data_IF_141744048608
#
_entry.id   IF_141744048608
#
_cell.length_a   1.000
_cell.length_b   1.000
_cell.length_c   1.000
_cell.angle_alpha   90.00
_cell.angle_beta   90.00
_cell.angle_gamma   90.00
#
_symmetry.space_group_name_H-M   'P 1'
#
loop_
_entity.id
_entity.type
_entity.pdbx_description
1 polymer ?
#
# COMPACT_ATOMS: atom_id res chain seq x y z
N UNK A 1 34.42 -10.76 18.08
CA UNK A 1 34.20 -9.64 17.72
C UNK A 1 33.72 -9.34 15.95
N UNK A 2 34.32 -10.45 14.80
CA UNK A 2 33.84 -10.58 13.75
C UNK A 2 32.45 -10.83 13.67
N UNK A 3 32.09 -11.85 14.01
CA UNK A 3 30.59 -12.49 14.06
C UNK A 3 29.68 -11.47 14.44
N UNK A 4 29.56 -10.70 15.59
CA UNK A 4 28.72 -9.16 15.43
C UNK A 4 28.87 -8.33 14.62
N UNK A 5 29.99 -7.91 14.23
CA UNK A 5 30.18 -7.25 13.10
C UNK A 5 29.30 -8.08 11.76
N UNK A 6 29.70 -9.12 11.32
CA UNK A 6 29.09 -9.48 10.58
C UNK A 6 27.08 -9.60 10.37
N UNK A 7 26.70 -9.91 11.55
CA UNK A 7 25.46 -9.67 12.08
C UNK A 7 24.78 -8.46 11.92
N UNK A 8 25.66 -7.41 12.70
CA UNK A 8 25.27 -6.09 12.31
C UNK A 8 25.17 -5.55 11.06
N UNK A 9 25.89 -6.13 10.14
CA UNK A 9 26.10 -5.58 8.62
C UNK A 9 25.30 -6.63 7.95
N UNK A 10 24.42 -7.25 8.32
CA UNK A 10 23.36 -8.12 7.92
C UNK A 10 22.14 -7.41 7.82
N UNK A 11 22.21 -6.98 9.42
CA UNK A 11 20.80 -6.40 10.48
C UNK A 11 20.39 -5.27 9.10
N UNK A 12 21.40 -4.55 9.26
CA UNK A 12 21.64 -3.04 8.39
C UNK A 12 21.23 -3.24 6.87
N UNK A 13 21.87 -4.49 6.25
CA UNK A 13 21.62 -4.45 4.60
C UNK A 13 19.75 -4.85 4.77
N UNK A 14 19.06 -5.64 5.57
CA UNK A 14 17.96 -6.16 5.70
C UNK A 14 16.84 -5.03 5.56
N UNK A 15 17.49 -4.19 6.74
CA UNK A 15 16.52 -2.81 7.14
C UNK A 15 15.99 -2.18 6.06
N UNK A 16 17.29 -1.70 4.94
CA UNK A 16 17.76 -0.96 4.00
C UNK A 16 16.72 -1.47 2.82
N UNK A 17 16.46 -2.99 2.41
CA UNK A 17 16.38 -3.57 1.62
C UNK A 17 14.93 -3.15 2.01
N UNK A 18 13.87 -3.53 3.28
CA UNK A 18 13.25 -3.14 3.22
C UNK A 18 12.13 -2.15 3.67
N UNK A 19 12.77 -0.69 3.76
CA UNK A 19 12.63 0.01 3.71
C UNK A 19 12.30 0.97 2.34
N UNK A 20 13.07 0.61 1.56
CA UNK A 20 13.20 0.54 0.00
C UNK A 20 12.01 0.57 -0.77
N UNK A 21 11.96 -1.33 -0.59
CA UNK A 21 10.37 -1.78 -1.22
C UNK A 21 9.35 -1.52 -0.15
N UNK A 22 9.58 -1.29 0.99
CA UNK A 22 8.06 -0.71 1.43
C UNK A 22 7.46 1.03 0.83
N UNK A 23 8.67 1.78 0.82
CA UNK A 23 8.35 2.83 0.29
C UNK A 23 8.14 2.64 -1.01
N UNK A 24 8.57 1.80 -2.06
CA UNK A 24 7.63 1.60 -3.17
C UNK A 24 7.05 1.08 -3.39
N UNK A 25 6.61 0.10 -2.13
CA UNK A 25 4.89 -0.46 -2.40
C UNK A 25 4.24 0.22 -2.24
N UNK A 26 4.16 0.96 -1.35
CA UNK A 26 3.60 2.28 -0.69
C UNK A 26 3.18 3.31 -1.77
N UNK A 27 3.82 4.00 -2.26
CA UNK A 27 4.10 4.90 -3.47
C UNK A 27 3.09 4.43 -4.49
N UNK A 28 3.30 2.95 -4.93
CA UNK A 28 2.55 2.18 -6.41
C UNK A 28 1.35 1.89 -5.39
N UNK A 29 1.31 1.62 -4.66
CA UNK A 29 0.07 1.02 -3.92
C UNK A 29 -0.89 1.79 -3.84
N UNK A 30 -0.85 3.68 -3.10
CA UNK A 30 -1.82 4.84 -2.96
C UNK A 30 -2.04 4.99 -4.38
N UNK A 31 -0.88 5.12 -5.43
CA UNK A 31 -1.10 5.76 -6.86
C UNK A 31 -2.36 4.62 -7.26
N UNK A 32 -2.03 2.95 -7.53
CA UNK A 32 -3.28 1.96 -7.82
C UNK A 32 -4.49 2.34 -7.35
N UNK A 33 -4.99 2.85 -5.65
CA UNK A 33 -5.95 2.76 -5.26
C UNK A 33 -6.80 4.42 -6.11
N UNK A 34 -6.06 5.17 -6.06
CA UNK A 34 -6.50 6.52 -6.66
C UNK A 34 -6.85 6.40 -7.78
N UNK A 35 -6.13 6.11 -9.27
CA UNK A 35 -6.44 5.31 -10.00
C UNK A 35 -7.46 4.74 -10.47
N UNK A 36 -7.75 3.36 -9.45
CA UNK A 36 -8.88 2.86 -9.66
C UNK A 36 -10.23 3.19 -8.79
N UNK A 37 -9.89 4.01 -8.04
CA UNK A 37 -11.07 4.51 -7.78
C UNK A 37 -11.94 5.89 -8.11
N UNK A 38 -10.78 6.83 -9.77
CA UNK A 38 -10.87 7.21 -10.58
C UNK A 38 -11.81 6.74 -11.28
N UNK A 39 -10.94 5.23 -11.65
CA UNK A 39 -12.01 4.27 -12.79
C UNK A 39 -13.27 4.13 -12.23
N UNK A 40 -13.47 3.54 -11.05
CA UNK A 40 -14.93 3.21 -10.30
C UNK A 40 -15.79 4.79 -10.70
N UNK A 41 -15.54 5.81 -10.15
CA UNK A 41 -16.30 6.82 -10.36
C UNK A 41 -16.80 7.34 -11.97
N UNK A 42 -15.35 6.54 -12.99
CA UNK A 42 -15.92 7.26 -14.29
C UNK A 42 -17.17 5.51 -14.67
N UNK A 43 -17.27 4.71 -13.80
CA UNK A 43 -17.78 3.09 -14.86
C UNK A 43 -19.27 3.60 -13.71
N UNK A 44 -19.86 4.24 -12.58
CA UNK A 44 -20.74 4.52 -12.02
C UNK A 44 -21.55 5.27 -12.98
N UNK A 45 -23.44 5.19 -12.79
CA UNK A 45 -23.93 3.99 -12.46
C UNK A 45 -23.63 3.04 -12.98
N UNK A 46 -23.49 2.42 -14.42
CA UNK A 46 -23.75 1.40 -15.54
C UNK A 46 -22.75 0.34 -14.97
N UNK A 47 -21.21 0.14 -14.24
CA UNK A 47 -20.65 -1.26 -14.45
C UNK A 47 -20.21 -1.16 -12.54
N UNK A 48 -20.38 0.09 -11.60
CA UNK A 48 -20.24 -0.16 -10.24
C UNK A 48 -21.22 0.27 -9.51
N UNK A 49 -21.62 -0.39 -8.45
CA UNK A 49 -22.62 0.19 -7.32
C UNK A 49 -22.62 1.17 -6.76
N UNK A 50 -23.32 2.42 -6.29
CA UNK A 50 -22.82 3.63 -5.69
C UNK A 50 -21.81 3.32 -4.32
N UNK A 51 -22.07 2.19 -3.85
CA UNK A 51 -21.75 1.85 -2.46
C UNK A 51 -20.39 1.92 -2.59
N UNK A 52 -19.81 0.74 -3.19
CA UNK A 52 -18.72 0.61 -3.86
C UNK A 52 -17.81 1.95 -4.17
N UNK A 53 -17.68 2.58 -4.83
CA UNK A 53 -17.65 3.87 -5.49
C UNK A 53 -17.40 4.89 -4.06
N UNK A 54 -17.84 4.81 -2.97
CA UNK A 54 -17.72 5.64 -1.70
C UNK A 54 -16.70 4.80 -0.87
N UNK A 55 -16.85 3.79 -0.82
CA UNK A 55 -15.88 2.88 0.11
C UNK A 55 -14.53 3.25 -0.74
N UNK A 56 -14.50 2.72 -1.98
CA UNK A 56 -13.03 3.30 -2.66
C UNK A 56 -12.70 4.50 -2.51
N UNK A 57 -13.25 5.63 -2.80
CA UNK A 57 -13.12 6.59 -2.39
C UNK A 57 -12.69 7.06 -0.78
N UNK A 58 -13.60 6.40 0.01
CA UNK A 58 -12.81 6.51 1.40
C UNK A 58 -11.60 6.15 1.65
N UNK A 59 -11.34 5.08 1.02
CA UNK A 59 -10.11 4.64 1.22
C UNK A 59 -8.84 5.20 0.50
N UNK A 60 -9.39 5.59 -0.51
CA UNK A 60 -7.97 6.19 -1.63
C UNK A 60 -7.71 7.36 -0.38
N UNK A 61 -8.57 8.54 -0.01
CA UNK A 61 -8.19 10.08 0.63
C UNK A 61 -7.50 9.35 2.04
N UNK A 62 -7.90 8.14 2.80
CA UNK A 62 -7.09 8.05 3.74
C UNK A 62 -5.92 7.87 3.77
N UNK A 63 -5.61 6.67 2.45
CA UNK A 63 -4.33 6.15 1.78
C UNK A 63 -3.43 7.69 1.87
N UNK A 64 -4.02 8.29 0.73
CA UNK A 64 -3.38 9.59 0.42
C UNK A 64 -3.31 10.60 1.60
N UNK A 65 -3.68 10.48 3.15
CA UNK A 65 -3.24 11.19 3.51
C UNK A 65 -2.62 10.52 4.22
N UNK A 66 -2.31 9.58 4.71
CA UNK A 66 -2.00 9.02 5.69
C UNK A 66 -0.16 8.32 4.70
N UNK A 67 -0.22 8.41 3.67
CA UNK A 67 1.55 8.57 2.55
C UNK A 67 2.29 9.84 3.23
N UNK A 68 1.95 10.91 3.51
CA UNK A 68 2.58 12.34 3.17
C UNK A 68 3.33 11.80 4.80
N UNK A 69 2.20 12.12 5.50
CA UNK A 69 3.26 12.13 7.40
C UNK A 69 3.90 11.23 7.69
N UNK A 70 3.62 9.22 6.54
CA UNK A 70 4.52 8.40 6.57
C UNK A 70 6.66 8.74 5.87
N UNK A 71 6.21 9.22 5.05
CA UNK A 71 7.40 9.32 4.23
C UNK A 71 8.46 10.79 5.34
N UNK A 72 7.09 11.87 5.67
CA UNK A 72 8.27 13.18 6.64
C UNK A 72 8.91 12.39 7.66
N UNK A 73 7.46 11.70 8.63
CA UNK A 73 8.59 11.06 9.62
C UNK A 73 9.92 9.93 9.40
N UNK A 74 9.38 8.99 8.47
CA UNK A 74 10.92 8.43 7.66
C UNK A 74 12.13 8.83 7.54
N UNK A 75 11.70 10.29 6.71
CA UNK A 75 12.91 11.00 6.45
C UNK A 75 13.72 11.76 7.38
N UNK A 76 12.52 12.02 8.54
CA UNK A 76 13.43 13.01 9.43
C UNK A 76 13.97 11.84 10.51
N UNK A 77 13.63 10.67 10.86
CA UNK A 77 13.87 9.66 11.44
C UNK A 77 15.28 8.75 10.80
N UNK A 78 15.33 8.50 9.58
CA UNK A 78 16.45 8.51 8.75
C UNK A 78 17.95 9.66 8.81
N UNK A 79 17.56 10.73 9.12
CA UNK A 79 18.15 12.08 8.93
C UNK A 79 18.94 12.37 10.66
N UNK A 80 17.93 11.89 11.31
CA UNK A 80 18.82 11.82 12.55
C UNK A 80 19.66 10.28 13.24
N UNK A 81 19.07 9.46 12.22
CA UNK A 81 20.12 7.35 12.58
C UNK A 81 21.36 9.00 11.95
N UNK A 82 21.50 8.77 11.16
CA UNK A 82 22.80 9.77 9.92
C UNK A 82 23.74 10.40 11.29
N UNK A 83 22.96 11.43 11.81
CA UNK A 83 23.68 12.38 13.05
C UNK A 83 23.86 12.32 14.32
N UNK A 84 22.92 11.45 14.67
CA UNK A 84 23.14 11.34 16.34
C UNK A 84 23.79 9.98 16.88
N UNK A 85 24.49 9.82 18.06
CA UNK A 85 25.31 9.61 18.92
C UNK A 85 24.26 8.58 19.66
N UNK A 86 24.96 7.15 19.80
CA UNK A 86 24.55 5.86 20.92
C UNK A 86 24.22 5.98 22.03
N UNK A 87 22.56 6.36 22.19
CA UNK A 87 21.89 6.42 23.16
C UNK A 87 20.72 7.31 23.35
N UNK A 88 20.46 7.98 22.78
CA UNK A 88 19.12 8.46 22.60
C UNK A 88 17.79 7.95 22.65
N UNK A 89 16.64 8.40 23.80
CA UNK A 89 15.24 7.74 23.34
C UNK A 89 14.86 7.41 22.06
N UNK A 90 13.61 6.19 22.05
CA UNK A 90 12.71 6.22 20.83
C UNK A 90 12.53 7.50 20.36
N UNK A 91 12.81 7.57 18.92
CA UNK A 91 12.04 8.89 18.56
C UNK A 91 10.26 9.21 18.74
N UNK A 92 9.76 9.85 18.79
CA UNK A 92 8.55 9.84 18.69
C UNK A 92 7.60 9.69 17.22
N UNK A 93 8.47 10.05 16.28
CA UNK A 93 8.30 10.38 14.86
C UNK A 93 8.85 8.74 14.18
N UNK A 94 9.04 7.91 15.15
CA UNK A 94 9.40 6.78 14.51
C UNK A 94 8.06 5.65 14.82
N UNK A 95 7.78 5.72 16.15
CA UNK A 95 6.20 5.25 16.20
C UNK A 95 5.27 5.77 15.56
N UNK A 96 5.29 7.06 14.87
CA UNK A 96 4.41 8.01 14.42
C UNK A 96 4.48 7.57 12.72
N UNK A 97 5.98 7.17 12.15
CA UNK A 97 5.82 6.65 10.82
C UNK A 97 5.50 5.11 11.17
N UNK A 98 5.48 4.48 12.21
CA UNK A 98 4.58 3.24 12.12
C UNK A 98 3.27 3.00 12.11
N UNK A 99 2.84 3.72 12.45
CA UNK A 99 1.20 3.72 12.57
C UNK A 99 0.42 4.27 11.18
N UNK A 100 1.54 5.17 10.48
CA UNK A 100 0.90 5.78 9.26
C UNK A 100 1.05 4.15 8.39
N UNK A 101 2.28 3.61 8.14
CA UNK A 101 2.50 2.90 7.59
C UNK A 101 1.62 1.10 7.95
N UNK A 102 1.33 1.02 8.85
CA UNK A 102 0.30 0.37 9.40
C UNK A 102 -1.55 1.06 8.61
N UNK A 103 -1.36 1.60 8.52
CA UNK A 103 -2.45 2.60 8.05
C UNK A 103 -2.95 2.43 6.67
N UNK A 104 -1.49 2.53 5.98
CA UNK A 104 -1.59 2.55 4.55
C UNK A 104 -1.79 0.85 4.04
N UNK A 105 -1.31 -0.17 5.02
CA UNK A 105 -1.09 -1.10 4.14
C UNK A 105 -2.28 -1.85 4.63
N UNK A 106 -3.55 -1.30 5.60
CA UNK A 106 -4.30 -2.04 5.88
C UNK A 106 -5.54 -1.07 4.79
N UNK A 107 -4.85 -0.23 4.23
CA UNK A 107 -5.69 0.79 3.28
C UNK A 107 -5.72 -0.36 2.09
N UNK A 108 -4.55 -0.37 1.45
CA UNK A 108 -3.98 -1.32 0.68
C UNK A 108 -4.85 -2.62 0.81
N UNK A 109 -4.73 -3.62 1.51
CA UNK A 109 -5.39 -4.58 1.76
C UNK A 109 -6.99 -4.42 1.47
N UNK A 110 -7.33 -3.65 2.39
CA UNK A 110 -8.92 -3.50 2.42
C UNK A 110 -9.82 -3.02 0.96
N UNK A 111 -9.16 -2.07 0.53
CA UNK A 111 -8.96 -1.83 -0.92
C UNK A 111 -9.28 -2.98 -2.09
N UNK A 112 -7.89 -4.28 -2.00
CA UNK A 112 -8.28 -5.39 -2.76
C UNK A 112 -9.73 -5.89 -2.56
N UNK A 113 -9.65 -6.13 -0.64
CA UNK A 113 -10.97 -7.05 -0.65
C UNK A 113 -12.49 -6.26 -1.19
N UNK A 114 -12.61 -4.92 -1.51
CA UNK A 114 -13.54 -4.52 -2.21
C UNK A 114 -13.96 -5.18 -3.20
N UNK A 115 -12.38 -6.00 -4.31
CA UNK A 115 -12.91 -6.25 -5.57
C UNK A 115 -13.51 -7.99 -5.88
N UNK A 116 -13.33 -8.62 -4.47
CA UNK A 116 -13.93 -9.85 -4.24
C UNK A 116 -15.16 -10.02 -4.66
N UNK A 117 -16.55 -9.29 -4.42
CA UNK A 117 -17.61 -8.76 -5.10
C UNK A 117 -17.71 -8.77 -6.50
N UNK A 118 -16.93 -7.97 -7.28
CA UNK A 118 -16.91 -7.58 -9.02
C UNK A 118 -16.60 -8.91 -9.32
N UNK A 119 -15.22 -9.35 -8.42
CA UNK A 119 -15.36 -10.73 -9.43
C UNK A 119 -16.01 -11.48 -9.44
N UNK A 120 -16.61 -11.95 -8.21
CA UNK A 120 -17.64 -12.92 -8.01
C UNK A 120 -19.13 -12.88 -8.76
N UNK A 121 -19.04 -11.11 -9.28
CA UNK A 121 -20.30 -11.39 -10.34
C UNK A 121 -19.95 -11.05 -11.64
N UNK A 122 -19.12 -11.62 -12.16
CA UNK A 122 -18.44 -12.39 -13.56
C UNK A 122 -18.55 -13.40 -13.91
N UNK A 123 -19.94 -13.65 -14.44
CA UNK A 123 -20.39 -14.94 -15.00
C UNK A 123 -19.74 -14.98 -16.30
N UNK A 124 -19.59 -15.99 -16.86
CA UNK A 124 -18.22 -16.10 -18.18
C UNK A 124 -19.84 -16.87 -18.63
N UNK A 125 -20.28 -16.44 -19.66
CA UNK A 125 -21.26 -17.26 -20.69
C UNK A 125 -20.49 -17.64 -21.68
N UNK A 126 -19.61 -19.01 -21.96
CA UNK A 126 -19.31 -19.14 -23.11
C UNK A 126 -20.32 -19.72 -24.21
N UNK A 127 -20.72 -19.39 -25.10
CA UNK A 127 -21.42 -19.17 -26.34
C UNK A 127 -20.67 -20.15 -27.26
N UNK A 128 -20.90 -21.57 -26.85
CA UNK A 128 -19.87 -22.34 -27.91
C UNK A 128 -21.13 -22.45 -29.37
N UNK A 129 -20.43 -21.72 -30.31
CA UNK A 129 -21.15 -21.97 -32.03
C UNK A 129 -20.62 -23.06 -31.99
N UNK A 130 -21.26 -24.05 -31.91
CA UNK A 130 -21.10 -25.56 -32.76
C UNK A 130 -21.00 -25.23 -34.28
N UNK A 131 -19.89 -24.93 -35.22
CA UNK A 131 -20.19 -24.64 -36.61
C UNK A 131 -20.11 -26.26 -36.56
N UNK A 132 -21.65 -26.14 -37.27
CA UNK A 132 -21.68 -28.39 -37.98
C UNK A 132 -21.40 -27.97 -39.54
N UNK A 133 -19.76 -28.45 -39.60
CA UNK A 133 -19.58 -28.66 -41.12
C UNK A 133 -19.57 -30.36 -41.37
N UNK A 134 -20.64 -30.12 -42.49
CA UNK A 134 -21.24 -31.18 -43.65
C UNK A 134 -20.91 -32.69 -43.27
#
# INVERSE_FOLDING_TARGET
>A
MLYNMYNLLQETSVTTVHDVGALLTFICGVAYIFLQSIITIKACPQWSNKETCYVRMTISVISIIAIFPMIICASYDGMKLYHCEIGVEPSPYHQASAVCEWIVAFGFVTFFLTYIKEFQAVTLKISTEIHDDF
#
